data_IF_368780716803
#
_entry.id   IF_368780716803
#
_cell.length_a   1.000
_cell.length_b   1.000
_cell.length_c   1.000
_cell.angle_alpha   90.00
_cell.angle_beta   90.00
_cell.angle_gamma   90.00
#
_symmetry.space_group_name_H-M   'P 1'
#
loop_
_entity.id
_entity.type
_entity.pdbx_description
1 polymer ?
#
# COMPACT_ATOMS: atom_id res chain seq x y z
N UNK A 1 -32.62 18.18 30.12
CA UNK A 1 -33.12 17.21 29.18
C UNK A 1 -32.41 16.50 28.82
N UNK A 2 -33.21 15.16 28.73
CA UNK A 2 -32.96 13.74 29.02
C UNK A 2 -33.41 13.62 27.41
N UNK A 3 -32.11 13.53 26.40
CA UNK A 3 -32.31 13.37 25.05
C UNK A 3 -33.53 12.18 24.51
N UNK A 4 -34.22 12.49 23.69
CA UNK A 4 -35.19 11.30 23.12
C UNK A 4 -33.78 10.10 22.49
N UNK A 5 -33.32 10.23 22.17
CA UNK A 5 -32.04 8.58 22.13
C UNK A 5 -31.67 8.26 23.65
N UNK A 6 -31.68 9.01 24.30
CA UNK A 6 -31.50 8.42 25.80
C UNK A 6 -32.40 7.79 26.07
N UNK A 7 -34.21 8.35 26.69
CA UNK A 7 -35.17 7.33 26.51
C UNK A 7 -35.25 6.24 25.49
N UNK A 8 -35.30 6.13 24.67
CA UNK A 8 -35.12 5.02 23.84
C UNK A 8 -33.95 3.90 23.86
N UNK A 9 -32.88 4.19 24.31
CA UNK A 9 -31.95 3.49 25.07
C UNK A 9 -32.16 2.53 26.05
N UNK A 10 -32.51 3.58 27.00
CA UNK A 10 -33.14 2.61 28.62
C UNK A 10 -34.48 2.10 28.05
N UNK A 11 -35.69 2.20 27.04
CA UNK A 11 -36.68 1.65 26.95
C UNK A 11 -36.42 0.18 26.19
N UNK A 12 -35.31 0.32 25.43
CA UNK A 12 -34.93 -1.11 25.06
C UNK A 12 -34.05 -2.15 26.24
N UNK A 13 -33.47 -1.46 27.03
CA UNK A 13 -32.46 -2.18 27.89
C UNK A 13 -33.32 -2.63 29.04
N UNK A 14 -34.89 -2.04 29.75
CA UNK A 14 -35.75 -2.37 30.59
C UNK A 14 -36.54 -4.10 29.58
N UNK A 15 -37.24 -3.18 28.72
CA UNK A 15 -37.90 -4.40 27.90
C UNK A 15 -36.84 -6.01 27.48
N UNK A 16 -35.72 -5.82 27.13
CA UNK A 16 -34.64 -6.80 27.34
C UNK A 16 -34.95 -7.70 28.63
N UNK A 17 -34.50 -6.79 30.09
CA UNK A 17 -34.66 -7.15 31.22
C UNK A 17 -35.88 -7.89 31.99
N UNK A 18 -37.23 -7.69 31.54
CA UNK A 18 -38.47 -7.75 31.62
C UNK A 18 -38.44 -9.03 31.31
N UNK A 19 -38.08 -9.70 30.10
CA UNK A 19 -38.56 -10.72 29.20
C UNK A 19 -37.60 -12.12 30.15
N UNK A 20 -36.54 -11.49 30.88
CA UNK A 20 -35.82 -12.86 31.22
C UNK A 20 -36.05 -12.96 32.46
N UNK A 21 -37.54 -12.59 33.17
CA UNK A 21 -38.06 -12.76 34.96
C UNK A 21 -38.57 -14.42 35.07
N UNK A 22 -39.41 -14.10 34.01
CA UNK A 22 -40.18 -15.77 33.78
C UNK A 22 -39.82 -17.01 33.38
N UNK A 23 -38.80 -17.23 32.68
CA UNK A 23 -37.91 -17.80 31.84
C UNK A 23 -37.30 -19.39 33.06
N UNK A 24 -37.36 -20.69 32.84
CA UNK A 24 -37.00 -21.92 33.39
C UNK A 24 -35.44 -21.50 33.56
N UNK A 25 -34.63 -21.57 34.50
CA UNK A 25 -33.13 -21.50 34.48
C UNK A 25 -32.20 -22.30 33.58
N UNK A 26 -32.81 -23.29 33.23
CA UNK A 26 -32.40 -24.12 32.09
C UNK A 26 -32.19 -23.42 30.57
N UNK A 27 -33.47 -22.78 30.17
CA UNK A 27 -33.52 -21.66 29.14
C UNK A 27 -32.79 -20.46 29.10
N UNK A 28 -32.73 -20.17 30.71
CA UNK A 28 -31.85 -18.78 30.58
C UNK A 28 -30.39 -18.88 30.42
N UNK A 29 -30.08 -19.86 30.96
CA UNK A 29 -28.73 -20.34 30.44
C UNK A 29 -28.35 -20.46 29.33
N UNK A 30 -28.75 -21.39 28.01
CA UNK A 30 -28.51 -21.50 26.69
C UNK A 30 -29.11 -20.01 26.00
N UNK A 31 -29.90 -19.62 26.52
CA UNK A 31 -30.01 -18.09 25.55
C UNK A 31 -28.65 -17.12 26.04
N UNK A 32 -28.31 -16.82 27.03
CA UNK A 32 -27.17 -16.70 27.83
C UNK A 32 -25.61 -16.50 26.71
N UNK A 33 -25.96 -18.16 27.09
CA UNK A 33 -24.56 -18.63 26.00
C UNK A 33 -24.98 -18.20 24.63
N UNK A 34 -25.70 -18.22 24.27
CA UNK A 34 -26.26 -18.13 22.40
C UNK A 34 -25.99 -16.74 22.23
N UNK A 35 -26.09 -15.62 23.37
CA UNK A 35 -26.12 -14.36 22.31
C UNK A 35 -24.66 -13.92 23.21
N UNK A 36 -23.76 -14.62 24.39
CA UNK A 36 -22.59 -14.22 24.61
C UNK A 36 -21.56 -14.76 22.90
N UNK A 37 -22.49 -16.03 22.37
CA UNK A 37 -21.56 -16.71 21.79
C UNK A 37 -21.71 -15.32 20.15
N UNK A 38 -22.84 -15.04 19.72
CA UNK A 38 -23.24 -14.39 18.74
C UNK A 38 -22.65 -12.74 19.41
N UNK A 39 -22.36 -12.12 20.37
CA UNK A 39 -21.97 -11.03 20.37
C UNK A 39 -20.34 -10.98 20.30
N UNK A 40 -19.28 -12.42 21.13
CA UNK A 40 -18.27 -13.15 20.26
C UNK A 40 -18.04 -13.03 18.60
N UNK A 41 -18.87 -13.79 18.35
CA UNK A 41 -18.27 -13.92 16.52
C UNK A 41 -18.98 -12.26 16.26
N UNK A 42 -19.90 -11.58 16.42
CA UNK A 42 -19.80 -10.08 15.86
C UNK A 42 -18.66 -8.93 16.15
N UNK A 43 -18.13 -8.96 17.39
CA UNK A 43 -16.52 -8.62 17.57
C UNK A 43 -15.71 -8.94 16.87
N UNK A 44 -15.57 -10.64 16.69
CA UNK A 44 -14.49 -11.02 16.06
C UNK A 44 -14.45 -10.49 14.82
N UNK A 45 -15.76 -10.97 13.54
CA UNK A 45 -15.70 -10.33 12.42
C UNK A 45 -15.35 -8.16 12.19
N UNK A 46 -16.07 -7.92 13.32
CA UNK A 46 -15.44 -6.25 13.53
C UNK A 46 -14.13 -6.23 13.81
N UNK A 47 -13.46 -6.87 14.50
CA UNK A 47 -12.10 -6.49 14.72
C UNK A 47 -11.67 -7.45 13.41
N UNK A 48 -11.68 -8.44 12.92
CA UNK A 48 -10.68 -9.10 11.56
C UNK A 48 -11.31 -7.65 10.54
N UNK A 49 -12.27 -7.46 10.32
CA UNK A 49 -12.93 -5.77 9.25
C UNK A 49 -11.67 -4.77 10.17
N UNK A 50 -11.45 -4.20 11.40
CA UNK A 50 -10.86 -3.29 11.21
C UNK A 50 -9.53 -3.58 11.53
N UNK A 51 -8.66 -4.78 11.43
CA UNK A 51 -7.97 -5.37 11.26
C UNK A 51 -6.92 -5.13 9.73
N UNK A 52 -7.69 -5.70 8.75
CA UNK A 52 -7.78 -5.76 7.53
C UNK A 52 -7.66 -4.50 6.32
N UNK A 53 -8.56 -3.59 7.81
CA UNK A 53 -8.82 -1.94 6.62
C UNK A 53 -7.43 -1.71 7.89
N UNK A 54 -7.12 -1.57 8.59
CA UNK A 54 -6.01 -1.41 9.22
C UNK A 54 -4.29 -1.63 8.21
N UNK A 55 -4.34 -3.05 7.78
CA UNK A 55 -3.46 -3.43 7.74
C UNK A 55 -3.35 -2.93 5.66
N UNK A 56 -4.32 -2.26 5.56
CA UNK A 56 -4.27 -1.72 3.97
C UNK A 56 -4.06 -0.06 4.10
N UNK A 57 -3.96 -0.14 5.39
CA UNK A 57 -4.13 1.69 5.66
C UNK A 57 -1.90 1.80 6.72
N UNK A 58 -1.89 0.81 6.98
CA UNK A 58 -0.58 0.76 6.94
C UNK A 58 0.03 0.08 5.62
N UNK A 59 0.46 1.25 4.97
CA UNK A 59 1.45 1.40 4.10
C UNK A 59 2.82 0.51 4.81
N UNK A 60 3.21 -0.25 4.77
CA UNK A 60 4.35 -0.74 5.22
C UNK A 60 5.68 0.60 4.82
N UNK A 61 6.08 0.79 6.04
CA UNK A 61 7.16 1.98 5.51
C UNK A 61 7.52 2.00 4.66
N UNK A 62 7.44 3.45 3.30
CA UNK A 62 8.19 2.89 2.13
C UNK A 62 9.03 2.65 2.24
N UNK A 63 9.59 1.26 1.53
CA UNK A 63 10.60 0.39 1.18
C UNK A 63 11.52 1.91 -0.04
N UNK A 64 12.68 2.39 1.09
CA UNK A 64 13.33 3.23 0.15
C UNK A 64 14.29 2.25 -0.30
N UNK A 65 14.96 2.78 -1.77
CA UNK A 65 16.23 2.14 -2.05
C UNK A 65 17.36 1.86 -1.27
N UNK A 66 18.04 0.57 -1.26
CA UNK A 66 19.12 0.52 -0.49
C UNK A 66 20.24 1.20 -0.72
N UNK A 67 20.86 2.31 0.28
CA UNK A 67 21.95 3.12 0.03
C UNK A 67 23.30 2.37 -0.95
N UNK A 68 24.16 2.66 -1.72
CA UNK A 68 25.03 2.36 -2.69
C UNK A 68 24.96 1.10 -3.22
N UNK A 69 23.58 0.93 -3.78
CA UNK A 69 23.22 0.07 -4.21
C UNK A 69 22.70 0.17 -5.92
N UNK A 70 22.99 -0.65 -6.69
CA UNK A 70 22.84 -1.21 -8.19
C UNK A 70 22.09 -2.02 -8.68
N UNK A 71 21.13 -1.81 -9.80
CA UNK A 71 20.29 -1.88 -10.81
C UNK A 71 20.03 -2.18 -12.09
N UNK A 72 19.77 -3.01 -12.45
CA UNK A 72 19.91 -3.40 -14.16
C UNK A 72 18.87 -3.70 -14.69
N UNK A 73 18.13 -2.96 -15.88
CA UNK A 73 17.31 -3.03 -16.64
C UNK A 73 17.60 -3.69 -17.96
N UNK A 74 17.52 -4.95 -18.24
CA UNK A 74 17.88 -5.24 -19.58
C UNK A 74 17.04 -4.28 -21.31
N UNK A 75 15.52 -4.19 -20.43
CA UNK A 75 14.79 -3.96 -21.36
C UNK A 75 13.38 -2.92 -20.84
N UNK A 76 13.32 -1.44 -20.97
CA UNK A 76 14.86 -0.74 -21.57
C UNK A 76 15.92 -1.03 -20.96
N UNK A 77 17.22 -0.80 -21.74
CA UNK A 77 18.14 -0.82 -21.18
C UNK A 77 18.85 0.39 -20.51
N UNK A 78 18.49 0.27 -19.26
CA UNK A 78 18.56 0.88 -17.70
C UNK A 78 19.43 0.53 -16.80
N UNK A 79 20.47 1.51 -16.47
CA UNK A 79 21.11 1.16 -14.78
C UNK A 79 20.83 2.14 -14.03
N UNK A 80 20.36 1.81 -12.83
CA UNK A 80 20.07 2.59 -12.32
C UNK A 80 21.32 2.43 -10.64
N UNK A 81 21.80 3.81 -10.26
CA UNK A 81 22.52 3.38 -8.63
C UNK A 81 21.63 4.19 -7.71
N UNK A 82 22.05 4.14 -6.81
CA UNK A 82 21.68 4.79 -5.48
C UNK A 82 22.71 5.16 -4.60
N UNK A 83 22.98 6.86 -4.10
CA UNK A 83 24.16 7.22 -3.16
C UNK A 83 23.82 6.77 -2.07
N UNK A 84 24.51 7.30 -1.21
CA UNK A 84 24.68 7.13 0.04
C UNK A 84 23.42 7.78 1.03
N UNK A 85 22.87 8.56 0.29
CA UNK A 85 21.67 9.11 1.05
C UNK A 85 20.44 8.66 0.62
N UNK A 86 20.42 7.75 -0.65
CA UNK A 86 19.77 6.96 -1.06
C UNK A 86 18.64 7.59 -2.07
N UNK A 87 19.36 8.63 -2.93
CA UNK A 87 18.89 9.41 -4.04
C UNK A 87 19.60 8.59 -5.21
N UNK A 88 18.59 8.66 -6.29
CA UNK A 88 18.34 7.46 -7.52
C UNK A 88 19.26 8.18 -8.61
N UNK A 89 20.11 8.07 -9.39
CA UNK A 89 20.62 8.23 -10.27
C UNK A 89 21.25 7.26 -11.33
N UNK A 90 20.86 7.12 -12.86
CA UNK A 90 21.31 5.99 -13.56
C UNK A 90 21.55 6.69 -15.20
N UNK A 91 21.78 6.02 -15.62
CA UNK A 91 21.75 5.48 -17.52
C UNK A 91 21.27 5.17 -17.96
N UNK A 92 20.96 5.79 -19.31
CA UNK A 92 20.08 4.90 -20.13
C UNK A 92 20.53 5.06 -21.63
N UNK A 93 20.53 3.55 -22.02
CA UNK A 93 21.37 3.03 -23.50
C UNK A 93 20.62 3.12 -24.19
N UNK A 94 20.87 4.05 -25.30
CA UNK A 94 19.55 4.07 -26.72
C UNK A 94 20.86 4.17 -27.79
N UNK A 95 20.86 2.89 -28.67
CA UNK A 95 21.85 2.84 -29.59
C UNK A 95 22.86 2.70 -29.07
N UNK A 96 24.24 4.13 -29.92
CA UNK A 96 25.66 4.25 -29.49
C UNK A 96 25.44 5.30 -28.17
N UNK A 97 24.12 5.47 -27.41
CA UNK A 97 24.05 7.43 -26.74
C UNK A 97 23.75 6.76 -25.44
N UNK A 98 24.88 7.38 -24.76
CA UNK A 98 23.84 7.08 -22.65
C UNK A 98 23.13 8.51 -22.84
N UNK A 99 22.53 8.51 -22.53
CA UNK A 99 21.91 9.68 -21.13
C UNK A 99 21.31 9.58 -19.68
N UNK A 100 21.98 10.48 -19.11
CA UNK A 100 22.08 10.55 -18.06
C UNK A 100 20.46 10.76 -17.48
N UNK A 101 20.40 10.04 -16.54
CA UNK A 101 19.47 9.91 -15.81
C UNK A 101 19.07 10.54 -14.03
N UNK A 102 18.19 11.35 -13.66
CA UNK A 102 17.38 11.84 -12.18
C UNK A 102 16.05 10.79 -12.38
N UNK A 103 16.08 10.43 -10.56
CA UNK A 103 15.32 10.06 -10.37
C UNK A 103 14.59 10.36 -8.95
N UNK A 104 12.86 10.62 -8.82
CA UNK A 104 12.43 11.37 -8.05
C UNK A 104 11.11 10.72 -7.40
N UNK A 105 11.76 10.19 -6.36
CA UNK A 105 10.76 9.55 -5.74
C UNK A 105 9.74 10.06 -5.21
N UNK A 106 8.60 10.27 -5.04
CA UNK A 106 7.27 10.48 -4.08
C UNK A 106 6.44 9.61 -3.73
N UNK A 107 6.07 8.92 -2.83
CA UNK A 107 4.91 8.37 -2.64
C UNK A 107 5.20 6.79 -2.66
N UNK A 108 4.14 6.79 -3.96
CA UNK A 108 4.27 5.31 -4.56
C UNK A 108 4.77 5.89 -6.03
N UNK A 109 5.20 6.89 -6.62
CA UNK A 109 5.27 7.63 -7.72
C UNK A 109 6.96 7.93 -7.91
N UNK A 110 6.81 7.38 -8.94
CA UNK A 110 8.24 8.27 -9.95
C UNK A 110 8.54 8.92 -10.84
N UNK A 111 9.17 10.25 -10.91
CA UNK A 111 9.39 10.75 -12.42
C UNK A 111 11.26 10.79 -12.54
N UNK A 112 11.25 10.17 -13.71
CA UNK A 112 12.64 10.13 -14.42
C UNK A 112 12.89 11.46 -15.22
N UNK A 113 14.26 12.21 -15.07
CA UNK A 113 14.26 13.22 -15.45
C UNK A 113 15.66 13.34 -16.43
N UNK A 114 15.77 13.93 -17.66
CA UNK A 114 16.79 13.39 -18.60
C UNK A 114 17.51 15.10 -17.96
N UNK A 115 18.74 15.59 -17.40
CA UNK A 115 19.11 16.68 -17.40
C UNK A 115 19.75 17.09 -18.21
N UNK A 116 20.28 16.50 -19.30
CA UNK A 116 20.57 17.26 -20.41
C UNK A 116 19.77 17.76 -21.72
N UNK A 117 18.46 17.31 -21.42
CA UNK A 117 17.61 18.06 -22.39
C UNK A 117 16.29 19.01 -21.56
N UNK A 118 16.73 19.16 -20.42
CA UNK A 118 15.78 20.03 -19.23
C UNK A 118 14.36 19.27 -19.45
N UNK A 119 14.00 17.99 -19.85
CA UNK A 119 12.75 17.57 -19.80
C UNK A 119 12.71 15.91 -18.51
N UNK A 120 11.38 15.46 -18.78
CA UNK A 120 11.21 14.28 -17.95
C UNK A 120 11.55 13.15 -18.87
N UNK A 121 12.03 12.19 -18.90
CA UNK A 121 11.48 11.14 -20.16
C UNK A 121 10.19 10.14 -19.47
N UNK A 122 10.11 9.68 -18.09
CA UNK A 122 8.52 9.21 -18.10
C UNK A 122 8.42 9.55 -16.65
N UNK A 123 7.24 9.30 -16.68
CA UNK A 123 6.24 9.21 -15.42
C UNK A 123 5.53 7.84 -14.46
N UNK A 124 5.48 7.34 -13.07
CA UNK A 124 4.74 6.01 -13.18
C UNK A 124 4.53 5.74 -12.12
N UNK A 125 4.08 4.81 -11.18
CA UNK A 125 4.61 3.84 -9.77
C UNK A 125 5.58 2.82 -10.02
N UNK A 126 6.33 3.28 -8.63
CA UNK A 126 7.38 2.25 -8.79
C UNK A 126 6.57 1.25 -6.87
N UNK A 127 7.37 0.14 -7.23
CA UNK A 127 7.32 -0.61 -5.74
C UNK A 127 8.50 -1.67 -5.69
N UNK A 128 9.12 -1.45 -4.47
CA UNK A 128 10.16 -2.64 -4.44
C UNK A 128 10.07 -3.52 -3.77
N UNK A 129 10.45 -4.91 -4.28
CA UNK A 129 10.52 -6.07 -3.79
C UNK A 129 11.16 -6.67 -2.55
N UNK A 130 10.35 -7.19 -2.10
CA UNK A 130 11.62 -7.97 -0.98
C UNK A 130 12.82 -8.88 -1.54
N UNK A 131 13.23 -8.96 -2.25
CA UNK A 131 14.77 -9.13 -3.04
C UNK A 131 15.53 -7.57 -3.34
N UNK A 132 15.08 -6.45 -3.16
CA UNK A 132 15.59 -5.42 -3.67
C UNK A 132 15.10 -4.51 -5.15
N UNK A 133 14.59 -5.65 -6.10
CA UNK A 133 13.84 -5.47 -7.18
C UNK A 133 13.02 -3.89 -7.27
N UNK A 134 13.42 -3.40 -8.18
CA UNK A 134 12.20 -2.12 -8.25
C UNK A 134 11.74 -2.34 -8.80
N UNK A 135 10.63 -1.91 -9.36
CA UNK A 135 9.42 -2.68 -10.49
C UNK A 135 8.96 -0.50 -10.66
N UNK A 136 9.17 -0.70 -11.93
CA UNK A 136 8.41 1.11 -12.73
C UNK A 136 6.96 0.13 -13.16
N UNK A 137 5.87 0.67 -12.89
CA UNK A 137 4.28 0.69 -13.77
C UNK A 137 3.89 1.83 -13.94
N UNK A 138 2.88 1.25 -15.04
CA UNK A 138 1.70 2.62 -15.50
C UNK A 138 2.65 4.10 -15.83
N UNK A 139 3.57 3.74 -17.02
CA UNK A 139 4.62 3.97 -17.67
C UNK A 139 3.48 5.07 -18.43
N UNK A 140 3.64 6.72 -18.13
CA UNK A 140 3.27 7.78 -19.12
C UNK A 140 4.51 8.61 -19.22
N UNK A 141 4.24 8.77 -20.72
CA UNK A 141 5.91 9.49 -21.28
C UNK A 141 5.52 10.33 -22.69
N UNK A 142 6.03 11.10 -22.87
CA UNK A 142 5.56 12.58 -23.93
C UNK A 142 7.07 12.27 -24.76
N UNK A 143 8.15 12.07 -23.94
CA UNK A 143 9.46 11.98 -24.40
C UNK A 143 9.85 11.32 -25.78
N UNK A 144 10.05 11.61 -26.58
CA UNK A 144 10.62 11.30 -27.98
C UNK A 144 11.70 9.95 -27.88
N UNK A 145 12.78 9.80 -26.54
CA UNK A 145 13.52 8.77 -26.21
C UNK A 145 13.01 7.94 -25.81
N UNK A 146 11.80 7.57 -25.29
CA UNK A 146 10.55 6.24 -24.67
C UNK A 146 10.11 5.65 -25.91
N UNK A 147 10.27 4.39 -25.70
CA UNK A 147 9.40 3.71 -26.67
C UNK A 147 7.61 3.55 -25.69
N UNK A 148 7.00 4.21 -26.20
CA UNK A 148 6.06 3.92 -25.68
C UNK A 148 4.81 2.33 -25.43
N UNK A 149 5.97 1.26 -26.43
CA UNK A 149 5.23 -0.48 -26.00
C UNK A 149 5.69 -0.75 -24.51
N UNK A 150 6.99 0.22 -24.13
CA UNK A 150 7.09 -0.17 -22.72
C UNK A 150 5.75 0.05 -21.48
N UNK A 151 5.15 -0.54 -21.01
CA UNK A 151 4.47 -0.60 -20.14
C UNK A 151 5.14 -0.33 -18.81
N UNK A 152 6.07 -1.48 -18.48
CA UNK A 152 6.76 -2.06 -17.38
C UNK A 152 8.48 -1.83 -17.42
N UNK A 153 8.78 -1.82 -16.22
CA UNK A 153 10.55 -1.26 -16.03
C UNK A 153 10.87 -2.60 -15.22
N UNK A 154 11.32 -3.12 -14.84
CA UNK A 154 11.66 -4.19 -14.05
C UNK A 154 13.53 -4.09 -13.56
N UNK A 155 13.63 -3.33 -12.85
CA UNK A 155 15.22 -2.90 -12.25
C UNK A 155 15.35 -4.32 -11.48
N UNK A 156 16.27 -5.26 -11.35
CA UNK A 156 16.83 -6.07 -11.11
C UNK A 156 17.95 -5.54 -9.88
N UNK A 157 18.19 -5.58 -8.75
CA UNK A 157 19.19 -5.58 -7.73
C UNK A 157 20.35 -6.86 -8.00
N UNK A 158 21.61 -5.52 -8.81
CA UNK A 158 23.43 -6.29 -8.94
C UNK A 158 23.63 -6.68 -7.51
N UNK A 159 23.56 -7.69 -6.80
CA UNK A 159 24.53 -8.20 -5.65
C UNK A 159 25.64 -7.93 -6.02
N UNK A 160 26.28 -7.02 -5.19
CA UNK A 160 27.61 -7.32 -4.34
C UNK A 160 27.93 -8.27 -4.29
#
# INVERSE_FOLDING_TARGET
>A
MISAEQMYRNAAAVHLFIGFKGMPKVKRKRILFISAAVLAAAAALVFTYWFLTLNRSFSLPRAFPEPNAEWLSAKPNIRVFSDEEGNLSGEFYIDDAVLNLRFYLRDDSVSVYLPEYEDYLLFGNYSIKKNGDIIIKDISSDSEFWDSDVAEIALKTLKK
#
